data_IF_602912764270
#
_entry.id   IF_602912764270
#
_cell.length_a   1.000
_cell.length_b   1.000
_cell.length_c   1.000
_cell.angle_alpha   90.00
_cell.angle_beta   90.00
_cell.angle_gamma   90.00
#
_symmetry.space_group_name_H-M   'P 1'
#
loop_
_entity.id
_entity.type
_entity.pdbx_description
1 polymer ?
#
# COMPACT_ATOMS: atom_id res chain seq x y z
N UNK A 1 26.77 42.07 23.77
CA UNK A 1 27.24 40.98 22.85
C UNK A 1 27.21 41.52 21.58
N UNK A 2 28.28 40.81 21.02
CA UNK A 2 28.56 40.70 19.92
C UNK A 2 30.14 40.88 19.24
N UNK A 3 31.23 39.85 19.95
CA UNK A 3 32.66 40.05 19.62
C UNK A 3 32.59 39.14 18.03
N UNK A 4 33.56 40.72 17.53
CA UNK A 4 34.09 40.37 16.58
C UNK A 4 34.93 39.04 15.78
N UNK A 5 34.78 38.28 15.41
CA UNK A 5 34.88 36.94 15.39
C UNK A 5 35.80 36.89 13.96
N UNK A 6 36.94 36.71 13.25
CA UNK A 6 37.46 35.94 12.46
C UNK A 6 37.61 34.32 12.32
N UNK A 7 36.88 34.32 10.95
CA UNK A 7 36.78 32.45 11.34
C UNK A 7 38.32 32.17 10.19
N UNK A 8 38.53 31.10 10.70
CA UNK A 8 40.12 30.25 10.30
C UNK A 8 39.86 28.76 10.02
N UNK A 9 40.26 28.66 8.95
CA UNK A 9 40.41 27.04 8.90
C UNK A 9 39.47 26.15 8.61
N UNK A 10 37.75 26.68 8.22
CA UNK A 10 36.39 26.12 8.79
C UNK A 10 35.63 25.03 8.00
N UNK A 11 34.66 24.45 8.20
CA UNK A 11 33.57 23.80 7.90
C UNK A 11 32.78 24.84 7.20
N UNK A 12 31.74 24.23 5.68
CA UNK A 12 30.84 25.28 5.53
C UNK A 12 29.44 26.11 6.56
N UNK A 13 29.59 24.77 7.60
CA UNK A 13 28.58 25.20 8.75
C UNK A 13 28.82 26.46 9.03
N UNK A 14 30.07 27.25 9.69
CA UNK A 14 30.12 28.54 10.16
C UNK A 14 30.08 29.24 9.59
N UNK A 15 30.74 29.55 7.84
CA UNK A 15 30.42 30.54 7.00
C UNK A 15 28.83 30.82 6.86
N UNK A 16 28.21 29.96 6.92
CA UNK A 16 26.55 30.03 6.69
C UNK A 16 26.31 30.57 8.13
N UNK A 17 26.70 31.03 9.28
CA UNK A 17 26.28 31.54 9.80
C UNK A 17 26.86 32.68 10.25
N UNK A 18 28.10 33.19 9.72
CA UNK A 18 28.45 34.50 9.34
C UNK A 18 27.49 35.35 8.45
N UNK A 19 27.32 34.87 7.29
CA UNK A 19 26.43 34.91 6.11
C UNK A 19 25.01 35.67 6.43
N UNK A 20 24.33 34.65 7.49
CA UNK A 20 22.84 35.33 8.54
C UNK A 20 23.35 36.94 9.62
N UNK A 21 24.54 37.07 9.73
CA UNK A 21 25.06 38.44 10.30
C UNK A 21 25.44 38.95 8.78
N UNK A 22 25.82 38.96 7.74
CA UNK A 22 26.22 39.41 6.50
C UNK A 22 28.01 39.43 6.97
N UNK A 23 28.55 38.54 7.05
CA UNK A 23 29.93 38.74 7.97
C UNK A 23 30.41 37.95 7.07
N UNK A 24 30.51 37.06 5.89
CA UNK A 24 30.98 36.32 5.38
C UNK A 24 32.37 36.40 4.37
N UNK A 25 32.46 37.50 4.81
CA UNK A 25 33.90 38.20 4.28
C UNK A 25 34.95 38.26 5.60
N UNK A 26 35.04 37.74 6.87
CA UNK A 26 35.74 37.43 7.53
C UNK A 26 35.94 36.04 7.87
N UNK A 27 36.55 35.38 6.81
CA UNK A 27 36.70 34.15 6.79
C UNK A 27 38.19 34.16 6.04
N UNK A 28 39.08 33.48 6.32
CA UNK A 28 40.33 33.28 5.58
C UNK A 28 40.51 31.57 5.14
N UNK A 29 40.17 31.18 3.53
CA UNK A 29 40.39 29.55 3.36
C UNK A 29 41.52 28.95 4.01
N UNK A 30 41.83 27.94 4.33
CA UNK A 30 43.39 27.37 4.20
C UNK A 30 44.45 27.39 3.60
N UNK A 31 43.99 27.40 2.27
CA UNK A 31 44.54 27.85 0.58
C UNK A 31 45.65 29.39 1.01
N UNK A 32 44.98 29.92 1.95
CA UNK A 32 45.39 31.75 1.82
C UNK A 32 45.90 31.75 3.31
N UNK A 33 46.51 30.52 4.11
CA UNK A 33 46.96 30.61 5.28
C UNK A 33 48.84 30.96 5.64
N UNK A 34 49.02 32.13 5.69
CA UNK A 34 50.36 32.44 6.33
C UNK A 34 50.37 33.03 7.76
N UNK A 35 51.17 33.23 8.71
CA UNK A 35 51.13 34.12 9.72
C UNK A 35 50.95 35.80 9.23
N UNK A 36 51.92 36.53 8.14
CA UNK A 36 51.24 37.84 7.89
C UNK A 36 50.30 37.69 7.36
N UNK A 37 49.82 37.05 6.41
CA UNK A 37 47.80 36.87 6.11
C UNK A 37 46.80 36.92 7.72
N UNK A 38 47.14 36.20 8.27
CA UNK A 38 46.35 36.20 9.36
C UNK A 38 46.60 37.28 10.00
N UNK A 39 47.93 37.90 10.68
CA UNK A 39 47.83 39.29 11.22
C UNK A 39 47.50 40.22 10.83
N UNK A 40 47.18 41.00 9.44
CA UNK A 40 47.10 41.95 8.94
C UNK A 40 45.19 42.11 8.31
N UNK A 41 44.87 40.21 8.54
CA UNK A 41 43.19 40.33 8.58
C UNK A 41 42.28 40.59 9.76
N UNK A 42 43.66 39.89 11.21
CA UNK A 42 43.20 40.54 12.35
C UNK A 42 43.28 41.92 12.56
N UNK A 43 44.27 42.67 12.29
CA UNK A 43 44.31 44.49 12.02
C UNK A 43 42.96 45.18 11.50
N UNK A 44 42.85 44.32 10.44
CA UNK A 44 41.47 44.70 9.58
C UNK A 44 40.38 44.62 10.62
N UNK A 45 40.06 43.41 10.82
CA UNK A 45 38.51 43.25 11.56
C UNK A 45 38.85 44.16 12.97
N UNK A 46 40.03 44.40 13.60
CA UNK A 46 40.01 45.44 14.61
C UNK A 46 39.81 47.19 14.14
N UNK A 47 40.37 47.15 13.20
CA UNK A 47 39.76 47.98 12.18
C UNK A 47 38.57 48.59 12.24
N UNK A 48 37.88 47.30 11.58
CA UNK A 48 36.44 47.55 11.21
C UNK A 48 35.50 46.77 12.42
N UNK A 49 35.79 46.85 13.97
CA UNK A 49 35.16 46.51 14.88
C UNK A 49 34.19 46.88 15.10
N UNK A 50 33.58 48.12 14.44
CA UNK A 50 32.17 48.95 14.92
C UNK A 50 31.36 48.72 14.34
N UNK A 51 31.86 48.52 12.70
CA UNK A 51 31.31 48.04 11.85
C UNK A 51 30.51 46.56 12.45
N UNK A 52 31.18 45.53 12.32
CA UNK A 52 31.20 44.42 12.52
C UNK A 52 30.13 43.89 13.72
N UNK A 53 30.28 45.22 14.55
CA UNK A 53 29.37 44.93 16.27
C UNK A 53 28.38 45.45 15.78
N UNK A 54 27.91 46.57 14.87
CA UNK A 54 27.19 47.08 14.53
C UNK A 54 25.97 45.99 13.70
N UNK A 55 26.51 45.59 12.60
CA UNK A 55 26.04 44.56 11.56
C UNK A 55 25.16 43.35 12.71
N UNK A 56 26.63 42.93 13.62
CA UNK A 56 25.75 41.72 14.60
C UNK A 56 24.71 41.87 15.15
N UNK A 57 24.22 43.38 16.02
CA UNK A 57 23.72 43.65 17.04
C UNK A 57 22.45 43.99 15.64
N UNK A 58 22.89 44.48 14.50
CA UNK A 58 21.38 44.23 13.57
C UNK A 58 20.65 43.05 13.59
N UNK A 59 21.54 42.02 12.99
CA UNK A 59 20.89 40.96 12.42
C UNK A 59 20.37 39.71 13.76
N UNK A 60 21.08 39.99 15.07
CA UNK A 60 20.92 39.08 15.91
C UNK A 60 19.58 38.77 16.39
N UNK A 61 18.86 40.03 16.26
CA UNK A 61 17.19 39.53 16.18
C UNK A 61 16.89 38.73 15.90
N UNK A 62 17.17 38.52 14.24
CA UNK A 62 16.39 37.83 13.17
C UNK A 62 17.26 36.17 13.35
N UNK A 63 18.50 36.61 13.80
CA UNK A 63 19.22 34.73 13.65
C UNK A 63 18.50 34.26 14.97
N UNK A 64 18.52 34.87 16.00
CA UNK A 64 17.86 34.49 17.29
C UNK A 64 16.67 33.65 17.04
N UNK A 65 15.56 34.47 15.91
CA UNK A 65 14.35 34.01 15.51
C UNK A 65 14.44 32.84 14.94
N UNK A 66 15.24 32.81 13.92
CA UNK A 66 15.60 31.62 12.80
C UNK A 66 15.95 30.54 13.64
N UNK A 67 16.76 30.72 15.06
CA UNK A 67 17.29 29.48 15.85
C UNK A 67 16.26 29.07 16.50
N UNK A 68 15.08 30.03 17.61
CA UNK A 68 14.18 29.60 17.98
C UNK A 68 13.13 28.32 17.31
N UNK A 69 12.77 28.75 15.95
CA UNK A 69 12.22 27.99 15.32
C UNK A 69 13.09 26.59 14.84
N UNK A 70 14.40 26.39 15.01
CA UNK A 70 14.90 24.55 15.30
C UNK A 70 14.37 23.98 16.61
N UNK A 71 14.25 25.16 17.57
CA UNK A 71 13.96 24.79 18.85
C UNK A 71 12.51 23.81 18.69
N UNK A 72 11.39 24.84 17.87
CA UNK A 72 10.25 24.61 17.82
C UNK A 72 10.21 23.27 17.16
N UNK A 73 10.27 23.21 15.70
CA UNK A 73 11.11 22.08 15.11
C UNK A 73 11.36 20.78 16.17
N UNK A 74 12.32 20.98 17.10
CA UNK A 74 12.76 19.96 17.99
C UNK A 74 12.08 19.02 18.80
N UNK A 75 10.86 20.43 19.00
CA UNK A 75 9.78 19.85 20.07
C UNK A 75 9.01 19.33 19.57
N UNK A 76 8.51 19.76 18.10
CA UNK A 76 7.59 18.89 17.33
C UNK A 76 7.92 17.39 17.18
N UNK A 77 9.56 17.52 17.15
CA UNK A 77 9.45 15.84 16.80
C UNK A 77 9.72 15.29 18.19
N UNK A 78 10.28 15.77 19.30
CA UNK A 78 10.59 14.95 19.80
C UNK A 78 8.92 14.83 21.35
N UNK A 79 8.22 15.87 20.67
CA UNK A 79 6.82 15.63 21.31
C UNK A 79 5.69 14.60 20.72
N UNK A 80 6.31 13.90 19.63
CA UNK A 80 6.13 12.82 18.70
C UNK A 80 6.32 11.76 19.97
N UNK A 81 5.26 11.48 20.09
CA UNK A 81 5.08 9.96 20.89
C UNK A 81 5.95 9.36 21.11
N UNK A 82 6.77 9.03 21.96
CA UNK A 82 7.94 8.12 22.20
C UNK A 82 6.88 6.62 22.63
N UNK A 83 7.40 5.83 21.25
CA UNK A 83 6.83 4.76 20.87
C UNK A 83 7.07 3.84 22.27
N UNK A 84 6.21 4.11 23.23
CA UNK A 84 5.95 2.92 24.01
C UNK A 84 5.52 1.23 23.63
N UNK A 85 6.21 -0.01 23.81
CA UNK A 85 5.59 -0.52 23.58
C UNK A 85 4.14 -0.74 24.24
N UNK A 86 2.90 -0.90 23.44
CA UNK A 86 2.00 -1.21 23.61
C UNK A 86 1.04 -1.49 24.54
N UNK A 87 0.16 -1.44 25.28
CA UNK A 87 -0.14 -2.71 26.35
C UNK A 87 -0.54 -3.43 25.61
N UNK A 88 -0.09 -5.25 26.49
CA UNK A 88 -0.60 -6.45 25.63
C UNK A 88 -2.24 -6.06 25.61
N UNK A 89 -3.13 -6.47 24.56
CA UNK A 89 -4.08 -5.91 24.09
C UNK A 89 -4.72 -7.54 24.44
N UNK A 90 -5.23 -7.87 25.29
CA UNK A 90 -6.13 -9.25 25.43
C UNK A 90 -6.69 -9.63 24.07
N UNK A 91 -5.82 -11.25 24.13
CA UNK A 91 -6.76 -11.55 23.18
C UNK A 91 -7.66 -12.56 22.98
N UNK A 92 -9.02 -12.37 22.18
CA UNK A 92 -9.96 -12.56 22.79
C UNK A 92 -10.90 -11.46 22.62
N UNK A 93 -10.34 -9.59 22.95
CA UNK A 93 -11.08 -8.95 22.54
C UNK A 93 -11.32 -7.98 21.63
N UNK A 94 -12.25 -6.93 21.26
CA UNK A 94 -11.97 -5.90 20.03
C UNK A 94 -10.66 -5.32 20.02
N UNK A 95 -10.60 -4.90 21.01
CA UNK A 95 -9.12 -3.82 20.70
C UNK A 95 -8.06 -4.62 19.58
N UNK A 96 -7.97 -6.19 20.25
CA UNK A 96 -7.01 -7.11 19.86
C UNK A 96 -7.76 -7.49 18.28
N UNK A 97 -8.60 -7.60 18.40
CA UNK A 97 -9.07 -7.68 17.15
C UNK A 97 -8.81 -5.86 16.15
N UNK A 98 -8.60 -5.23 16.57
CA UNK A 98 -9.15 -3.97 15.55
C UNK A 98 -7.25 -3.89 15.56
N UNK A 99 -6.62 -4.05 15.92
CA UNK A 99 -4.95 -4.38 16.16
C UNK A 99 -4.69 -4.51 14.32
N UNK A 100 -5.82 -6.34 14.16
CA UNK A 100 -5.60 -6.89 12.78
C UNK A 100 -6.54 -6.02 11.85
N UNK A 101 -7.47 -5.68 11.90
CA UNK A 101 -8.82 -5.42 10.95
C UNK A 101 -8.98 -4.03 10.96
N UNK A 102 -8.12 -3.53 11.61
CA UNK A 102 -8.62 -1.77 11.87
C UNK A 102 -9.93 -1.56 12.71
N UNK A 103 -10.21 -0.87 13.04
CA UNK A 103 -11.40 -0.45 13.03
C UNK A 103 -12.54 -0.48 12.31
N UNK A 104 -13.62 -1.57 13.19
CA UNK A 104 -14.57 -1.87 12.37
C UNK A 104 -16.02 -1.44 12.97
N UNK A 105 -17.39 -1.71 12.52
CA UNK A 105 -18.72 -1.92 12.90
C UNK A 105 -19.24 -3.15 13.37
N UNK A 106 -19.32 -4.01 12.15
CA UNK A 106 -19.69 -5.12 12.52
C UNK A 106 -19.10 -5.99 11.06
N UNK A 107 -18.91 -7.40 11.22
CA UNK A 107 -18.08 -8.13 10.60
C UNK A 107 -19.20 -9.52 9.97
N UNK A 108 -18.88 -10.10 9.01
CA UNK A 108 -19.93 -10.80 8.22
C UNK A 108 -18.84 -11.97 7.47
N UNK A 109 -20.03 -13.28 7.33
CA UNK A 109 -19.60 -14.44 5.86
C UNK A 109 -20.48 -14.20 5.49
N UNK A 110 -20.07 -14.51 4.17
CA UNK A 110 -21.39 -15.01 3.34
C UNK A 110 -21.07 -14.63 1.46
N UNK A 111 -22.12 -14.48 0.90
CA UNK A 111 -22.39 -14.42 -0.63
C UNK A 111 -23.39 -13.72 -1.07
N UNK A 112 -23.39 -13.39 -2.54
CA UNK A 112 -23.92 -13.02 -3.27
C UNK A 112 -25.81 -14.05 -3.70
N UNK A 113 -26.41 -13.16 -3.22
CA UNK A 113 -27.97 -14.30 -3.17
C UNK A 113 -28.41 -14.53 -4.78
N UNK A 114 -27.62 -13.98 -5.67
CA UNK A 114 -27.61 -13.89 -7.35
C UNK A 114 -26.38 -15.16 -7.41
N UNK A 115 -26.97 -16.04 -8.47
CA UNK A 115 -25.86 -16.99 -8.90
C UNK A 115 -25.14 -16.46 -10.00
N UNK A 116 -25.68 -15.40 -10.99
CA UNK A 116 -25.38 -14.93 -11.52
C UNK A 116 -24.22 -13.77 -11.65
N UNK A 117 -23.99 -13.45 -10.68
CA UNK A 117 -23.21 -12.46 -9.57
C UNK A 117 -21.78 -13.58 -9.29
N UNK A 118 -22.11 -14.45 -8.59
CA UNK A 118 -21.35 -15.63 -8.22
C UNK A 118 -20.59 -16.48 -9.50
N UNK A 119 -21.15 -17.10 -10.39
CA UNK A 119 -20.09 -17.60 -11.66
C UNK A 119 -19.18 -16.97 -11.94
N UNK A 120 -19.01 -15.79 -12.27
CA UNK A 120 -18.04 -15.17 -12.69
C UNK A 120 -16.94 -14.38 -11.67
N UNK A 121 -17.61 -14.51 -10.07
CA UNK A 121 -17.18 -13.93 -9.18
C UNK A 121 -15.56 -14.60 -8.79
N UNK A 122 -14.61 -13.48 -8.43
CA UNK A 122 -13.08 -14.35 -7.83
C UNK A 122 -13.23 -15.30 -5.86
N UNK A 123 -14.63 -14.62 -5.77
CA UNK A 123 -15.04 -15.06 -4.10
C UNK A 123 -16.46 -15.34 -4.29
N UNK A 124 -17.37 -14.78 -3.34
CA UNK A 124 -18.63 -15.03 -3.28
C UNK A 124 -19.10 -13.70 -3.50
N UNK A 125 -19.22 -12.88 -4.44
CA UNK A 125 -19.01 -12.16 -5.69
C UNK A 125 -20.18 -10.55 -4.61
N UNK A 126 -19.62 -10.68 -3.56
CA UNK A 126 -20.65 -9.50 -2.62
C UNK A 126 -20.05 -7.98 -3.24
N UNK A 127 -18.92 -7.95 -3.71
CA UNK A 127 -18.62 -6.45 -4.12
C UNK A 127 -19.34 -6.00 -4.95
N UNK A 128 -19.57 -6.79 -5.80
CA UNK A 128 -20.48 -6.52 -7.38
C UNK A 128 -22.10 -6.18 -6.49
N UNK A 129 -22.46 -7.06 -5.99
CA UNK A 129 -23.70 -7.40 -5.25
C UNK A 129 -24.50 -5.80 -4.41
N UNK A 130 -22.84 -5.28 -4.10
CA UNK A 130 -23.17 -4.26 -3.15
C UNK A 130 -23.08 -3.08 -4.29
N UNK A 131 -22.31 -2.82 -5.55
CA UNK A 131 -22.26 -1.92 -6.47
C UNK A 131 -23.53 -2.31 -6.83
N UNK A 132 -23.95 -3.23 -7.12
CA UNK A 132 -25.79 -2.95 -8.18
C UNK A 132 -26.80 -3.09 -7.19
N UNK A 133 -26.56 -3.21 -5.76
CA UNK A 133 -27.98 -2.84 -5.02
C UNK A 133 -27.87 -0.83 -4.68
N UNK A 134 -26.64 -0.36 -4.90
CA UNK A 134 -26.26 1.19 -4.48
C UNK A 134 -26.63 1.93 -5.71
N UNK A 135 -26.30 0.90 -7.17
CA UNK A 135 -26.93 1.59 -7.95
C UNK A 135 -28.56 1.87 -8.20
N UNK A 136 -28.92 0.41 -8.25
CA UNK A 136 -30.65 0.42 -8.37
C UNK A 136 -31.63 0.73 -7.26
N UNK A 137 -30.68 1.42 -5.94
CA UNK A 137 -31.54 2.03 -4.97
C UNK A 137 -31.42 3.44 -5.11
N UNK A 138 -30.34 3.97 -6.45
CA UNK A 138 -30.12 5.32 -6.06
C UNK A 138 -29.20 6.16 -5.37
N UNK A 139 -28.46 5.17 -4.35
CA UNK A 139 -27.58 5.78 -3.70
C UNK A 139 -26.17 6.17 -4.31
N UNK A 140 -25.96 6.10 -5.16
CA UNK A 140 -24.58 6.35 -6.07
C UNK A 140 -25.70 6.14 -7.58
N UNK A 141 -24.63 7.58 -8.49
CA UNK A 141 -24.88 6.93 -9.62
C UNK A 141 -24.02 6.31 -10.28
N UNK A 142 -22.57 6.15 -9.86
CA UNK A 142 -21.40 5.32 -10.62
C UNK A 142 -20.47 4.53 -9.71
N UNK A 143 -19.95 3.82 -10.09
CA UNK A 143 -18.88 3.02 -9.63
C UNK A 143 -17.66 3.16 -9.90
N UNK A 144 -16.94 3.06 -9.47
CA UNK A 144 -15.36 3.42 -10.57
C UNK A 144 -14.71 1.88 -10.08
N UNK A 145 -14.92 1.01 -11.17
CA UNK A 145 -14.46 0.22 -11.05
C UNK A 145 -13.15 -0.13 -12.31
N UNK A 146 -12.57 -1.45 -11.93
CA UNK A 146 -11.28 -1.82 -13.05
C UNK A 146 -11.54 -3.32 -13.62
N UNK A 147 -11.00 -3.33 -15.10
CA UNK A 147 -10.50 -4.56 -15.63
C UNK A 147 -9.69 -4.86 -16.34
N UNK A 148 -9.06 -5.63 -16.35
CA UNK A 148 -7.98 -5.98 -17.75
C UNK A 148 -8.31 -6.17 -18.80
N UNK A 149 -8.25 -5.34 -20.10
CA UNK A 149 -8.78 -5.60 -21.47
C UNK A 149 -7.33 -5.72 -22.31
N UNK A 150 -7.46 -6.43 -23.70
CA UNK A 150 -6.80 -7.00 -24.62
C UNK A 150 -6.97 -5.46 -25.41
N UNK A 151 -6.04 -4.38 -25.37
CA UNK A 151 -5.51 -3.30 -26.27
C UNK A 151 -4.20 -3.23 -26.91
N UNK A 152 -4.29 -3.05 -28.27
CA UNK A 152 -2.68 -2.58 -28.53
C UNK A 152 -1.74 -3.77 -27.92
N UNK A 153 -2.55 -4.75 -28.86
CA UNK A 153 -1.75 -6.24 -28.89
C UNK A 153 -1.47 -6.58 -27.26
N UNK A 154 -2.26 -6.23 -26.13
CA UNK A 154 -1.77 -6.01 -24.77
C UNK A 154 -2.81 -6.43 -23.38
N UNK A 155 -2.93 -7.15 -23.04
CA UNK A 155 -3.55 -6.83 -21.65
C UNK A 155 -3.04 -5.60 -20.90
N UNK A 156 -4.13 -4.53 -20.26
CA UNK A 156 -4.23 -3.30 -19.81
C UNK A 156 -5.36 -3.17 -18.55
N UNK A 157 -4.40 -2.82 -18.10
CA UNK A 157 -6.20 -1.86 -17.23
C UNK A 157 -6.65 -1.43 -17.34
N UNK A 158 -8.24 -0.89 -17.44
CA UNK A 158 -9.36 -0.55 -17.81
C UNK A 158 -10.01 0.36 -16.44
N UNK A 159 -9.92 1.28 -16.12
CA UNK A 159 -10.69 1.77 -15.21
C UNK A 159 -11.90 2.84 -15.59
N UNK A 160 -12.74 3.01 -15.53
CA UNK A 160 -14.40 3.37 -15.78
C UNK A 160 -15.36 3.68 -14.50
N UNK A 161 -16.06 5.00 -15.07
CA UNK A 161 -17.34 4.64 -13.76
C UNK A 161 -18.69 3.56 -14.54
N UNK A 162 -18.88 2.61 -13.53
CA UNK A 162 -19.80 1.62 -14.16
C UNK A 162 -21.19 2.78 -13.88
N UNK A 163 -22.04 2.20 -14.62
CA UNK A 163 -23.58 3.17 -14.53
C UNK A 163 -25.02 2.02 -13.94
N UNK A 164 -24.64 0.53 -14.62
CA UNK A 164 -25.92 -0.39 -14.88
C UNK A 164 -24.38 -1.69 -14.07
N UNK A 165 -25.66 -2.58 -14.31
CA UNK A 165 -25.65 -3.69 -13.34
C UNK A 165 -24.51 -4.51 -14.31
N UNK A 166 -24.64 -4.29 -15.88
CA UNK A 166 -23.86 -5.16 -16.66
C UNK A 166 -22.50 -4.40 -16.72
N UNK A 167 -22.42 -3.10 -16.70
CA UNK A 167 -21.33 -2.65 -16.64
C UNK A 167 -20.44 -3.03 -15.20
N UNK A 168 -20.80 -3.03 -14.33
CA UNK A 168 -20.36 -3.52 -13.16
C UNK A 168 -20.14 -5.12 -12.92
N UNK A 169 -20.61 -5.70 -13.33
CA UNK A 169 -20.39 -7.14 -13.45
C UNK A 169 -19.15 -7.28 -14.68
N UNK A 170 -19.20 -6.27 -15.73
CA UNK A 170 -18.12 -6.80 -16.76
C UNK A 170 -16.51 -6.65 -16.01
N UNK A 171 -16.58 -5.63 -14.66
CA UNK A 171 -15.68 -5.55 -13.92
C UNK A 171 -14.97 -6.71 -12.90
N UNK A 172 -15.95 -8.26 -12.93
CA UNK A 172 -15.93 -8.90 -12.19
C UNK A 172 -14.46 -9.98 -12.09
N UNK A 173 -13.74 -10.47 -11.05
CA UNK A 173 -12.73 -10.70 -11.18
C UNK A 173 -11.95 -9.96 -10.40
N UNK A 174 -10.21 -10.63 -9.71
CA UNK A 174 -9.18 -9.94 -9.50
C UNK A 174 -8.59 -9.20 -10.78
N UNK A 175 -7.70 -8.47 -10.28
CA UNK A 175 -6.68 -7.80 -11.01
C UNK A 175 -5.31 -7.81 -9.78
N UNK A 176 -4.59 -9.06 -9.95
CA UNK A 176 -3.06 -9.17 -9.69
C UNK A 176 -2.02 -8.17 -9.55
N UNK A 177 -2.01 -7.14 -10.77
CA UNK A 177 -1.09 -6.46 -10.74
C UNK A 177 -1.14 -5.07 -10.45
N UNK A 178 0.08 -4.43 -10.50
CA UNK A 178 0.49 -3.20 -9.91
C UNK A 178 -0.25 -2.63 -11.40
N UNK A 179 -1.18 -1.31 -10.73
CA UNK A 179 -1.65 -0.13 -12.03
C UNK A 179 -2.17 0.98 -11.18
N UNK A 180 -1.66 2.16 -11.97
CA UNK A 180 -2.52 3.18 -11.51
C UNK A 180 -3.45 3.87 -11.48
N UNK A 181 -4.07 3.70 -9.83
CA UNK A 181 -5.64 4.36 -9.91
C UNK A 181 -5.76 5.52 -10.02
N UNK A 182 -4.89 6.53 -8.94
CA UNK A 182 -4.77 8.11 -8.60
C UNK A 182 -5.34 9.13 -9.28
N UNK A 183 -4.94 9.00 -10.51
CA UNK A 183 -5.49 9.94 -11.56
C UNK A 183 -7.14 9.79 -11.85
N UNK A 184 -7.40 8.37 -12.00
CA UNK A 184 -8.84 8.30 -11.98
C UNK A 184 -10.00 8.31 -10.54
N UNK A 185 -9.54 8.30 -9.22
CA UNK A 185 -9.98 8.48 -8.38
C UNK A 185 -9.76 10.84 -8.48
N UNK A 186 -8.43 11.06 -8.51
CA UNK A 186 -8.96 12.58 -8.56
C UNK A 186 -9.97 12.86 -9.63
N UNK A 187 -9.57 12.34 -10.84
CA UNK A 187 -10.95 13.18 -11.58
C UNK A 187 -12.40 12.79 -11.46
N UNK A 188 -12.80 12.16 -10.19
CA UNK A 188 -14.09 12.13 -9.73
C UNK A 188 -14.17 13.46 -9.31
N UNK A 189 -13.82 14.64 -9.01
CA UNK A 189 -14.32 15.77 -8.14
C UNK A 189 -15.43 16.20 -9.70
N UNK A 190 -14.45 15.85 -10.83
CA UNK A 190 -15.11 17.15 -11.92
C UNK A 190 -16.36 16.43 -13.22
N UNK A 191 -16.70 15.28 -12.32
CA UNK A 191 -18.14 14.68 -12.82
C UNK A 191 -18.87 15.17 -11.81
N UNK A 192 -20.40 15.27 -12.12
CA UNK A 192 -21.58 15.31 -11.40
C UNK A 192 -22.09 14.33 -10.87
N UNK A 193 -22.64 14.29 -9.82
CA UNK A 193 -22.96 12.83 -9.14
C UNK A 193 -22.33 12.47 -7.88
N UNK A 194 -22.99 11.45 -7.27
CA UNK A 194 -22.59 10.45 -6.02
C UNK A 194 -21.87 8.92 -6.47
N UNK A 195 -20.42 8.57 -6.25
CA UNK A 195 -20.07 7.55 -6.37
C UNK A 195 -19.61 6.90 -5.47
N UNK A 196 -19.76 5.27 -5.77
CA UNK A 196 -18.93 3.87 -5.13
C UNK A 196 -17.67 4.59 -5.42
N UNK A 197 -16.34 4.26 -4.73
CA UNK A 197 -15.14 3.84 -4.92
C UNK A 197 -14.41 2.30 -5.12
N UNK A 198 -13.79 1.44 -5.70
CA UNK A 198 -13.42 -0.22 -5.67
C UNK A 198 -12.03 0.17 -5.21
N UNK A 199 -10.93 -0.18 -4.80
CA UNK A 199 -10.15 0.12 -4.77
C UNK A 199 -8.87 -0.70 -3.65
N UNK A 200 -7.76 -1.05 -3.47
CA UNK A 200 -6.67 -1.31 -2.82
C UNK A 200 -6.27 -0.85 -1.65
N UNK A 201 -5.82 -1.23 -0.45
CA UNK A 201 -5.52 -0.72 0.64
C UNK A 201 -4.71 0.71 0.36
N UNK A 202 -3.84 0.57 -0.63
CA UNK A 202 -2.81 1.66 -0.28
C UNK A 202 -3.48 2.84 -1.31
N UNK A 203 -4.33 2.41 -2.22
CA UNK A 203 -5.34 3.29 -3.17
C UNK A 203 -6.16 4.29 -2.38
N UNK A 204 -6.95 3.56 -1.59
CA UNK A 204 -7.74 4.07 -0.68
C UNK A 204 -7.35 4.85 0.44
N UNK A 205 -5.90 4.52 0.97
CA UNK A 205 -5.05 5.84 1.92
C UNK A 205 -4.54 6.90 1.03
N UNK A 206 -4.24 6.70 -0.18
CA UNK A 206 -4.24 7.97 -1.30
C UNK A 206 -5.30 8.40 -1.11
N UNK A 207 -6.76 8.32 -1.82
CA UNK A 207 -7.82 8.91 -1.71
C UNK A 207 -8.63 9.25 0.04
N UNK A 208 -7.96 8.74 0.75
CA UNK A 208 -8.50 9.99 2.05
C UNK A 208 -7.55 10.73 1.88
N UNK A 209 -6.62 11.31 1.65
CA UNK A 209 -5.64 12.31 1.50
C UNK A 209 -5.86 13.04 0.50
N UNK A 210 -6.24 12.53 -0.54
CA UNK A 210 -6.95 13.30 -1.91
C UNK A 210 -8.04 14.32 -1.59
N UNK A 211 -8.89 13.47 -0.68
CA UNK A 211 -10.31 14.03 0.05
C UNK A 211 -9.63 15.12 1.11
N UNK A 212 -9.00 15.10 1.78
CA UNK A 212 -8.55 16.17 2.57
C UNK A 212 -8.26 17.45 2.15
N UNK A 213 -7.65 17.34 0.47
CA UNK A 213 -7.25 18.23 -0.38
C UNK A 213 -8.40 19.18 -1.14
N UNK A 214 -8.70 18.14 -1.42
CA UNK A 214 -9.97 18.27 -1.78
C UNK A 214 -11.41 17.99 -1.89
N UNK A 215 -12.32 18.76 -0.83
CA UNK A 215 -13.49 18.53 -0.52
C UNK A 215 -14.34 18.36 -1.85
N UNK A 216 -14.55 19.07 -2.78
CA UNK A 216 -15.26 18.57 -3.49
C UNK A 216 -15.13 17.29 -3.93
N UNK A 217 -13.77 16.53 -3.98
CA UNK A 217 -13.52 15.19 -4.43
C UNK A 217 -14.40 14.35 -3.22
N UNK A 218 -14.36 14.60 -1.97
CA UNK A 218 -14.98 14.63 -1.18
C UNK A 218 -16.39 14.10 -0.76
N UNK A 219 -17.22 15.08 -1.48
CA UNK A 219 -18.59 15.30 -1.44
C UNK A 219 -19.19 14.00 -2.42
N UNK A 220 -17.83 14.25 -3.75
CA UNK A 220 -18.98 13.06 -4.84
C UNK A 220 -18.39 11.64 -4.50
N UNK A 221 -17.71 11.19 -3.21
CA UNK A 221 -17.86 9.93 -2.88
C UNK A 221 -18.26 9.68 -1.85
N UNK A 222 -19.60 8.67 -2.13
CA UNK A 222 -20.73 8.05 -1.25
C UNK A 222 -19.75 6.80 -0.68
N UNK A 223 -18.99 6.04 -0.74
CA UNK A 223 -18.76 4.71 -0.33
C UNK A 223 -17.26 4.24 -1.05
N UNK A 224 -16.60 3.96 0.22
CA UNK A 224 -15.04 3.28 -0.37
C UNK A 224 -15.29 1.51 -0.35
N UNK A 225 -14.93 0.70 -1.17
CA UNK A 225 -15.11 -0.13 -0.95
C UNK A 225 -13.34 -0.85 -0.90
N UNK A 226 -12.75 -1.30 -0.14
CA UNK A 226 -11.71 -1.79 0.04
C UNK A 226 -11.65 -3.77 -0.65
N UNK A 227 -10.67 -3.92 -1.02
CA UNK A 227 -10.28 -4.90 -0.97
C UNK A 227 -9.42 -5.66 -0.27
N UNK A 228 -9.39 -6.90 0.17
CA UNK A 228 -7.66 -7.35 0.45
C UNK A 228 -7.31 -7.55 -0.30
N UNK A 229 -6.21 -7.02 0.39
CA UNK A 229 -4.58 -6.65 -0.21
C UNK A 229 -3.73 -8.01 0.30
N UNK A 230 -2.58 -8.90 -0.12
CA UNK A 230 -1.76 -9.37 0.37
C UNK A 230 -0.37 -8.44 0.06
N UNK A 231 -0.06 -8.70 -1.97
CA UNK A 231 0.53 -7.51 -2.79
C UNK A 231 0.12 -7.75 -3.96
N UNK A 232 0.50 -6.66 -4.85
CA UNK A 232 0.57 -6.49 -6.25
C UNK A 232 2.12 -6.57 -7.33
N UNK A 233 1.75 -7.59 -8.33
CA UNK A 233 2.89 -7.99 -8.96
C UNK A 233 3.13 -6.86 -9.96
N UNK A 234 4.03 -6.32 -10.34
CA UNK A 234 4.66 -5.81 -11.72
C UNK A 234 4.19 -6.94 -13.17
N UNK A 235 4.09 -5.65 -13.83
CA UNK A 235 3.10 -7.02 -15.15
C UNK A 235 4.32 -7.97 -15.97
N UNK A 236 5.32 -7.38 -15.75
CA UNK A 236 6.47 -8.85 -15.99
C UNK A 236 6.55 -10.02 -15.56
N UNK A 237 5.38 -10.37 -14.17
CA UNK A 237 5.34 -11.39 -13.64
C UNK A 237 4.55 -12.70 -14.54
N UNK A 238 3.09 -11.82 -15.12
CA UNK A 238 2.33 -12.07 -16.29
C UNK A 238 3.12 -12.12 -17.49
N UNK A 239 3.64 -11.44 -17.91
CA UNK A 239 4.40 -11.50 -19.10
C UNK A 239 5.06 -12.68 -19.35
N UNK A 240 6.18 -13.01 -18.58
CA UNK A 240 6.73 -14.06 -18.06
C UNK A 240 6.26 -15.63 -18.48
N UNK A 241 4.69 -15.39 -17.49
CA UNK A 241 4.03 -16.62 -17.36
C UNK A 241 3.37 -16.76 -18.59
N UNK A 242 3.14 -16.17 -19.48
CA UNK A 242 2.01 -16.31 -20.65
C UNK A 242 3.35 -16.76 -21.87
N UNK A 243 4.67 -15.87 -21.57
CA UNK A 243 5.68 -16.46 -22.35
C UNK A 243 5.45 -18.27 -22.07
N UNK A 244 6.15 -18.22 -20.99
CA UNK A 244 6.34 -19.89 -20.73
C UNK A 244 5.12 -20.77 -21.27
N UNK A 245 3.74 -20.38 -21.02
CA UNK A 245 2.70 -21.10 -21.56
C UNK A 245 2.43 -21.04 -23.13
N UNK A 246 3.58 -20.18 -23.70
CA UNK A 246 3.35 -20.41 -25.35
C UNK A 246 1.92 -19.47 -25.65
N UNK A 247 1.83 -18.59 -24.78
CA UNK A 247 0.44 -17.93 -25.05
C UNK A 247 0.82 -16.25 -25.61
N UNK A 248 0.66 -16.05 -27.04
CA UNK A 248 1.10 -15.10 -27.49
C UNK A 248 -0.24 -13.66 -27.22
N UNK A 249 0.37 -12.29 -26.07
CA UNK A 249 -0.21 -11.89 -25.91
C UNK A 249 -1.18 -10.60 -27.02
N UNK A 250 -1.06 -10.61 -27.75
CA UNK A 250 -1.34 -9.98 -29.04
C UNK A 250 -2.36 -10.73 -29.64
N UNK A 251 -2.54 -12.29 -29.39
CA UNK A 251 -3.90 -12.41 -29.82
C UNK A 251 -4.99 -12.99 -28.57
N UNK A 252 -4.65 -12.77 -27.41
CA UNK A 252 -5.60 -12.23 -26.41
C UNK A 252 -6.62 -11.37 -26.86
N UNK A 253 -8.20 -12.03 -26.75
CA UNK A 253 -9.32 -11.27 -26.30
C UNK A 253 -9.79 -10.90 -24.88
N UNK A 254 -9.61 -11.94 -24.56
CA UNK A 254 -10.29 -11.72 -22.99
C UNK A 254 -9.50 -12.62 -22.11
N UNK A 255 -9.19 -11.60 -20.43
CA UNK A 255 -8.16 -12.60 -19.77
C UNK A 255 -9.41 -12.21 -17.79
N UNK A 256 -8.52 -13.09 -17.34
CA UNK A 256 -9.50 -13.05 -16.09
C UNK A 256 -8.63 -14.19 -15.39
N UNK A 257 -7.67 -13.50 -14.54
CA UNK A 257 -6.50 -14.33 -13.70
C UNK A 257 -7.44 -15.49 -12.97
N UNK A 258 -8.47 -15.48 -12.23
CA UNK A 258 -9.23 -16.77 -11.37
C UNK A 258 -10.76 -16.36 -11.39
N UNK A 259 -11.20 -17.53 -11.86
CA UNK A 259 -12.75 -17.70 -12.00
C UNK A 259 -13.07 -18.96 -11.21
N UNK A 260 -14.03 -19.08 -10.47
CA UNK A 260 -14.66 -20.32 -10.16
C UNK A 260 -14.62 -21.00 -8.88
N UNK A 261 -15.07 -21.73 -8.69
CA UNK A 261 -14.45 -22.60 -6.85
C UNK A 261 -13.12 -22.61 -6.67
N UNK A 262 -12.31 -22.32 -5.63
CA UNK A 262 -11.24 -22.52 -4.56
C UNK A 262 -10.73 -23.39 -5.25
N UNK A 263 -9.41 -23.14 -5.67
CA UNK A 263 -8.36 -21.85 -5.78
C UNK A 263 -8.68 -21.19 -7.25
N UNK A 264 -9.55 -21.80 -8.20
CA UNK A 264 -10.09 -21.10 -9.13
C UNK A 264 -9.14 -21.29 -10.41
N UNK A 265 -9.36 -21.12 -11.67
CA UNK A 265 -8.83 -21.37 -12.70
C UNK A 265 -8.68 -19.82 -13.50
N UNK A 266 -7.26 -19.70 -13.62
CA UNK A 266 -7.33 -18.64 -15.03
C UNK A 266 -7.69 -19.06 -16.20
N UNK A 267 -8.34 -18.21 -16.70
CA UNK A 267 -8.93 -18.24 -17.83
C UNK A 267 -8.39 -16.77 -19.40
N UNK A 268 -8.03 -17.90 -20.33
CA UNK A 268 -7.83 -16.96 -21.54
C UNK A 268 -8.53 -17.04 -22.56
N UNK A 269 -9.53 -16.14 -23.13
CA UNK A 269 -9.58 -16.23 -24.49
C UNK A 269 -9.19 -15.99 -26.07
N UNK A 270 -8.98 -16.19 -26.88
CA UNK A 270 -8.45 -15.72 -27.82
C UNK A 270 -9.08 -14.96 -29.08
N UNK A 271 -7.81 -14.40 -29.77
CA UNK A 271 -8.92 -14.24 -31.18
C UNK A 271 -9.97 -14.57 -31.97
N UNK A 272 -9.29 -15.49 -32.21
CA UNK A 272 -9.80 -16.97 -32.87
C UNK A 272 -11.08 -17.72 -32.48
N UNK A 273 -11.36 -17.26 -30.86
CA UNK A 273 -12.22 -17.65 -30.26
C UNK A 273 -11.66 -19.58 -29.32
N UNK A 274 -10.43 -19.37 -29.61
CA UNK A 274 -10.24 -20.31 -28.51
C UNK A 274 -9.35 -19.89 -27.31
N UNK A 275 -10.21 -21.03 -26.36
CA UNK A 275 -10.24 -21.00 -24.77
C UNK A 275 -9.29 -21.64 -24.44
N UNK A 276 -8.36 -21.26 -23.44
CA UNK A 276 -7.21 -21.58 -23.03
C UNK A 276 -7.67 -21.68 -21.40
N UNK A 277 -7.99 -22.52 -20.72
CA UNK A 277 -7.72 -22.35 -18.85
C UNK A 277 -6.74 -23.09 -18.38
N UNK A 278 -6.06 -23.09 -17.86
CA UNK A 278 -4.86 -23.31 -16.29
C UNK A 278 -5.31 -22.89 -14.84
N UNK A 279 -4.36 -24.13 -14.15
CA UNK A 279 -5.08 -24.17 -12.60
C UNK A 279 -4.18 -22.50 -12.30
N UNK A 280 -5.12 -21.78 -11.61
CA UNK A 280 -4.79 -20.27 -10.90
C UNK A 280 -3.41 -20.42 -10.28
N UNK A 281 -2.76 -21.28 -9.55
CA UNK A 281 -1.72 -21.76 -9.04
C UNK A 281 -0.62 -21.49 -9.70
N UNK A 282 -0.95 -21.59 -10.73
CA UNK A 282 0.66 -21.16 -11.78
C UNK A 282 1.19 -19.90 -11.75
N UNK A 283 0.03 -19.03 -11.95
CA UNK A 283 0.42 -17.36 -11.55
C UNK A 283 0.72 -17.12 -9.92
N UNK A 284 -0.34 -18.44 -9.07
CA UNK A 284 -0.22 -17.98 -7.46
C UNK A 284 0.85 -18.55 -6.86
N UNK A 285 1.35 -19.54 -7.38
CA UNK A 285 2.91 -19.86 -7.32
C UNK A 285 3.98 -18.67 -7.06
N UNK A 286 4.56 -18.14 -8.33
CA UNK A 286 5.17 -17.21 -8.22
C UNK A 286 5.32 -15.67 -7.70
N UNK A 287 3.84 -15.55 -7.33
CA UNK A 287 2.85 -14.86 -6.55
C UNK A 287 3.40 -14.84 -5.15
N UNK A 288 3.20 -16.20 -4.71
CA UNK A 288 3.11 -16.73 -3.13
C UNK A 288 4.99 -16.92 -2.73
N UNK A 289 5.44 -16.50 -4.47
CA UNK A 289 7.38 -16.49 -3.77
C UNK A 289 7.83 -15.23 -4.12
N UNK A 290 6.52 -14.01 -3.99
CA UNK A 290 7.32 -12.49 -3.91
C UNK A 290 7.96 -12.37 -5.14
N UNK A 291 8.03 -12.73 -6.05
CA UNK A 291 8.44 -12.65 -7.47
C UNK A 291 7.79 -11.23 -8.39
N UNK A 292 8.83 -10.51 -8.80
CA UNK A 292 8.25 -9.06 -9.11
C UNK A 292 7.39 -8.23 -8.06
N UNK A 293 7.26 -8.71 -6.96
CA UNK A 293 6.65 -7.54 -6.14
C UNK A 293 6.75 -6.35 -6.34
N UNK A 294 5.48 -5.36 -6.50
CA UNK A 294 5.81 -4.20 -6.37
C UNK A 294 6.31 -3.46 -5.31
N UNK A 295 7.60 -2.41 -5.08
CA UNK A 295 8.58 -2.61 -4.28
C UNK A 295 7.71 -1.60 -2.92
N UNK A 296 6.29 -1.00 -3.10
CA UNK A 296 5.67 -0.35 -2.27
C UNK A 296 4.65 -1.31 -1.22
N UNK A 297 5.05 -2.35 -1.60
CA UNK A 297 4.22 -3.66 -0.91
C UNK A 297 4.99 -4.33 -0.02
N UNK A 298 6.01 -4.08 0.04
CA UNK A 298 7.32 -4.55 1.27
C UNK A 298 7.46 -3.36 2.19
N UNK A 299 6.09 -2.47 2.08
CA UNK A 299 6.42 -1.51 3.50
C UNK A 299 4.52 -1.16 3.73
N UNK A 300 4.26 -1.87 2.90
CA UNK A 300 2.54 -1.74 3.19
C UNK A 300 2.24 -2.20 4.70
N UNK A 301 1.49 -1.98 5.70
CA UNK A 301 0.83 -2.34 7.21
C UNK A 301 -0.42 -2.48 6.56
N UNK A 302 -1.22 -2.30 5.67
CA UNK A 302 -2.96 -2.27 5.70
C UNK A 302 -2.66 -3.45 5.10
N UNK A 303 -3.52 -4.66 5.51
CA UNK A 303 -3.86 -5.81 4.46
C UNK A 303 -5.54 -5.77 4.10
N UNK A 304 -6.51 -4.63 5.45
CA UNK A 304 -7.94 -5.41 5.71
C UNK A 304 -8.44 -3.51 4.97
N UNK A 305 -7.82 -2.76 4.13
CA UNK A 305 -8.22 -1.33 3.56
C UNK A 305 -9.18 -0.53 5.04
N UNK A 306 -7.93 -0.63 5.53
CA UNK A 306 -8.18 0.17 6.83
C UNK A 306 -8.75 1.78 6.47
N UNK A 307 -8.84 2.44 5.35
CA UNK A 307 -9.44 3.53 4.96
C UNK A 307 -10.67 3.50 4.43
N UNK A 308 -11.09 2.25 4.10
CA UNK A 308 -12.83 1.85 3.26
C UNK A 308 -13.66 2.51 4.32
N UNK A 309 -14.56 2.53 3.51
CA UNK A 309 -16.25 1.85 4.34
C UNK A 309 -16.68 0.84 4.84
N UNK A 310 -16.42 -0.03 3.39
CA UNK A 310 -16.50 -1.88 3.77
C UNK A 310 -15.13 -2.48 3.58
N UNK A 311 -14.58 -3.71 3.35
CA UNK A 311 -13.63 -4.28 3.23
C UNK A 311 -14.31 -5.58 2.52
N UNK A 312 -13.63 -6.04 1.81
CA UNK A 312 -14.12 -7.55 1.51
C UNK A 312 -12.74 -8.41 0.77
N UNK A 313 -12.89 -9.91 0.81
CA UNK A 313 -12.21 -10.42 0.66
C UNK A 313 -12.10 -12.18 0.61
N UNK A 314 -11.81 -13.06 0.37
CA UNK A 314 -11.63 -14.62 0.08
C UNK A 314 -11.62 -14.89 1.69
N UNK A 315 -12.65 -15.57 1.91
CA UNK A 315 -12.78 -16.50 3.48
C UNK A 315 -11.89 -17.89 3.05
N UNK A 316 -10.63 -17.54 3.41
CA UNK A 316 -9.38 -18.20 3.34
C UNK A 316 -10.00 -19.41 4.73
N UNK A 317 -11.18 -20.41 5.55
CA UNK A 317 -11.32 -21.04 5.93
C UNK A 317 -11.27 -22.62 6.03
N UNK A 318 -10.64 -23.18 6.17
CA UNK A 318 -10.75 -24.66 5.68
C UNK A 318 -11.58 -25.11 5.57
N UNK A 319 -12.67 -24.89 6.30
CA UNK A 319 -13.93 -26.05 6.55
C UNK A 319 -14.82 -25.30 5.23
N UNK A 320 -14.18 -23.69 4.92
CA UNK A 320 -14.60 -23.28 3.11
C UNK A 320 -14.55 -24.19 2.40
N UNK A 321 -13.37 -25.22 1.99
CA UNK A 321 -12.91 -25.50 0.96
C UNK A 321 -13.91 -26.89 0.38
N UNK A 322 -14.63 -26.83 0.87
CA UNK A 322 -15.43 -28.42 0.15
C UNK A 322 -16.54 -27.83 0.00
N UNK A 323 -17.23 -26.46 0.68
CA UNK A 323 -18.59 -25.41 0.24
C UNK A 323 -19.01 -25.41 -1.22
N UNK A 324 -20.11 -26.09 -1.62
CA UNK A 324 -20.30 -25.85 -3.43
C UNK A 324 -20.13 -24.27 -3.65
N UNK A 325 -20.50 -23.40 -2.64
CA UNK A 325 -21.09 -21.58 -2.36
C UNK A 325 -19.09 -21.23 -2.05
N UNK A 326 -18.72 -20.66 -2.83
CA UNK A 326 -17.36 -20.05 -2.06
C UNK A 326 -18.08 -18.73 -1.60
N UNK A 327 -17.46 -18.41 0.12
CA UNK A 327 -17.87 -17.40 0.53
C UNK A 327 -17.18 -16.04 0.68
N UNK A 328 -17.47 -15.11 0.74
CA UNK A 328 -16.63 -13.67 0.86
C UNK A 328 -16.61 -13.77 2.75
N UNK A 329 -15.11 -13.25 3.30
CA UNK A 329 -15.25 -12.58 4.49
C UNK A 329 -15.78 -10.95 4.05
N UNK A 330 -16.75 -10.17 4.88
CA UNK A 330 -16.65 -8.30 4.70
C UNK A 330 -16.91 -7.93 5.60
N UNK A 331 -16.18 -6.34 6.00
CA UNK A 331 -16.38 -6.03 7.52
C UNK A 331 -17.08 -4.85 6.76
N UNK A 332 -18.28 -3.62 7.58
CA UNK A 332 -18.24 -2.34 7.63
C UNK A 332 -17.77 -1.91 8.72
N UNK A 333 -17.54 -0.36 8.40
CA UNK A 333 -16.48 0.56 9.56
C UNK A 333 -17.37 1.55 10.05
N UNK A 334 -18.48 1.59 9.59
CA UNK A 334 -19.69 2.80 9.73
C UNK A 334 -21.11 2.62 9.60
N UNK A 335 -21.63 2.71 10.60
CA UNK A 335 -23.38 2.59 10.84
C UNK A 335 -23.86 2.62 9.80
N UNK A 336 -23.86 3.88 8.81
CA UNK A 336 -24.13 3.47 7.49
C UNK A 336 -24.35 2.64 6.79
N UNK A 337 -22.82 1.83 6.60
CA UNK A 337 -22.15 0.65 5.89
C UNK A 337 -22.93 -0.84 6.16
N UNK A 338 -23.34 -0.44 7.89
CA UNK A 338 -23.56 -1.98 8.64
C UNK A 338 -25.06 -1.55 8.05
N UNK A 339 -25.79 -0.59 7.81
CA UNK A 339 -27.19 -0.67 7.36
C UNK A 339 -27.94 -1.35 6.22
N UNK A 340 -26.28 -0.40 5.43
CA UNK A 340 -26.31 -1.02 3.96
C UNK A 340 -26.65 -2.71 3.66
N UNK A 341 -25.58 -3.18 4.12
CA UNK A 341 -25.27 -4.63 4.62
C UNK A 341 -26.60 -5.08 4.77
N UNK A 342 -26.89 -5.31 6.27
CA UNK A 342 -28.20 -5.43 6.31
C UNK A 342 -29.32 -5.54 5.98
N UNK A 343 -29.55 -4.54 5.09
CA UNK A 343 -30.88 -4.31 4.31
C UNK A 343 -30.30 -5.44 3.13
N UNK A 344 -29.41 -5.25 2.78
CA UNK A 344 -29.37 -6.22 1.51
C UNK A 344 -29.36 -8.27 2.28
N UNK A 345 -28.93 -7.91 3.21
CA UNK A 345 -29.15 -9.02 4.10
C UNK A 345 -30.83 -9.29 4.21
N UNK A 346 -31.57 -8.53 4.71
CA UNK A 346 -33.00 -8.90 4.79
C UNK A 346 -33.69 -8.85 3.63
N UNK A 347 -32.78 -8.76 2.77
CA UNK A 347 -33.90 -8.68 1.44
C UNK A 347 -33.13 -9.99 0.59
N UNK A 348 -32.66 -10.61 1.21
CA UNK A 348 -31.86 -11.65 0.66
C UNK A 348 -30.91 -11.76 -0.69
N UNK A 349 -30.43 -10.02 -1.46
CA UNK A 349 -29.28 -9.86 -1.81
C UNK A 349 -27.97 -10.43 -1.63
N UNK A 350 -27.82 -10.51 -0.45
CA UNK A 350 -26.32 -10.94 0.38
C UNK A 350 -26.98 -12.49 1.22
N UNK A 351 -26.80 -13.61 1.23
CA UNK A 351 -26.63 -14.91 1.79
C UNK A 351 -25.40 -14.76 3.14
N UNK A 352 -26.07 -14.24 3.90
CA UNK A 352 -24.81 -13.55 4.81
C UNK A 352 -24.91 -13.76 6.17
N UNK A 353 -24.30 -14.08 7.37
CA UNK A 353 -24.37 -14.33 8.13
C UNK A 353 -23.63 -13.48 9.46
N UNK A 354 -23.71 -12.60 10.46
CA UNK A 354 -22.50 -12.02 11.11
C UNK A 354 -21.38 -12.95 11.60
N UNK A 355 -20.56 -12.89 11.53
CA UNK A 355 -19.03 -13.25 12.03
C UNK A 355 -18.37 -12.75 12.94
N UNK A 356 -17.55 -13.51 13.92
CA UNK A 356 -16.79 -13.25 15.03
C UNK A 356 -15.52 -12.30 14.59
N UNK A 357 -14.89 -11.55 14.62
CA UNK A 357 -13.70 -10.74 14.15
C UNK A 357 -12.30 -11.84 14.30
N UNK A 358 -12.13 -13.03 14.50
CA UNK A 358 -11.16 -13.75 14.99
C UNK A 358 -11.47 -14.89 14.12
N UNK A 359 -12.43 -15.06 13.28
CA UNK A 359 -12.52 -15.74 12.31
C UNK A 359 -12.15 -14.92 10.84
N UNK A 360 -12.21 -13.48 11.25
CA UNK A 360 -11.03 -12.94 9.97
C UNK A 360 -10.04 -12.87 9.95
N UNK A 361 -9.42 -13.04 11.47
CA UNK A 361 -7.92 -13.13 11.98
C UNK A 361 -7.31 -15.03 11.41
N UNK A 362 -7.94 -15.71 11.49
CA UNK A 362 -8.17 -16.98 11.03
C UNK A 362 -8.21 -17.19 9.55
N UNK A 363 -8.71 -16.85 8.75
CA UNK A 363 -9.09 -16.77 7.38
C UNK A 363 -7.60 -16.11 6.97
N UNK A 364 -7.12 -14.41 7.26
CA UNK A 364 -6.07 -13.67 6.68
C UNK A 364 -4.82 -14.06 7.32
N UNK A 365 -4.66 -14.75 8.56
CA UNK A 365 -3.25 -14.83 9.35
C UNK A 365 -1.81 -15.10 8.93
N UNK A 366 -1.74 -15.07 7.73
CA UNK A 366 -0.40 -14.76 7.05
C UNK A 366 -0.27 -13.74 6.63
N UNK A 367 -1.48 -13.02 5.96
CA UNK A 367 -1.03 -11.86 5.42
C UNK A 367 -1.09 -10.59 6.75
N UNK A 368 -1.90 -11.02 7.12
CA UNK A 368 -1.91 -9.96 8.68
C UNK A 368 -0.84 -10.12 9.35
N UNK A 369 -0.08 -11.10 9.57
CA UNK A 369 1.29 -11.59 10.00
C UNK A 369 2.39 -10.52 9.19
N UNK A 370 2.71 -10.68 8.26
CA UNK A 370 3.19 -9.90 6.75
C UNK A 370 3.03 -8.43 7.09
N UNK A 371 1.88 -8.02 6.90
CA UNK A 371 1.86 -6.67 6.77
C UNK A 371 2.05 -6.07 8.42
N UNK A 372 1.27 -6.27 9.32
CA UNK A 372 1.41 -5.83 10.72
C UNK A 372 2.19 -6.22 11.44
N UNK A 373 3.15 -7.28 11.86
CA UNK A 373 4.05 -7.84 12.13
C UNK A 373 5.74 -8.24 11.34
N UNK A 374 5.66 -8.84 10.56
CA UNK A 374 6.85 -9.05 9.79
C UNK A 374 7.79 -7.92 8.93
N UNK A 375 7.02 -6.59 8.82
CA UNK A 375 7.45 -5.04 8.38
C UNK A 375 8.41 -4.89 8.99
N UNK A 376 8.38 -4.60 10.37
CA UNK A 376 9.76 -4.69 11.46
C UNK A 376 10.85 -5.58 10.80
N UNK A 377 11.19 -6.46 10.52
CA UNK A 377 12.05 -7.54 10.05
C UNK A 377 12.82 -7.13 8.80
N UNK A 378 11.37 -6.96 8.09
CA UNK A 378 12.00 -6.56 6.65
C UNK A 378 12.83 -4.96 6.76
N UNK A 379 11.69 -4.12 7.42
CA UNK A 379 12.63 -2.82 7.74
C UNK A 379 14.08 -3.28 8.36
N UNK A 380 14.41 -3.73 9.23
CA UNK A 380 15.41 -3.90 9.85
C UNK A 380 16.76 -4.89 8.58
N UNK A 381 16.07 -5.46 7.69
CA UNK A 381 17.35 -6.28 7.12
C UNK A 381 17.24 -6.11 5.54
N UNK A 382 16.02 -4.94 5.12
CA UNK A 382 15.88 -4.38 3.90
C UNK A 382 17.10 -3.69 3.15
N UNK A 383 18.46 -3.63 3.88
CA UNK A 383 19.18 -3.10 3.84
C UNK A 383 20.25 -3.71 3.18
N UNK A 384 20.25 -5.12 3.88
CA UNK A 384 21.58 -6.22 3.24
C UNK A 384 21.07 -6.82 1.68
N UNK A 385 20.17 -6.24 1.66
CA UNK A 385 19.20 -6.84 -0.10
C UNK A 385 19.20 -5.33 -1.09
N UNK A 386 19.94 -4.79 -0.48
CA UNK A 386 19.84 -3.29 -1.24
C UNK A 386 18.71 -2.75 -1.33
N UNK A 387 17.41 -2.42 -0.03
CA UNK A 387 16.25 -2.14 -0.32
C UNK A 387 16.16 -1.19 0.70
N UNK A 388 15.15 -0.43 0.63
CA UNK A 388 14.82 0.69 2.23
C UNK A 388 13.18 0.27 2.03
N UNK A 389 12.67 -0.03 3.28
CA UNK A 389 11.94 -0.58 3.54
C UNK A 389 11.02 0.63 4.68
N UNK A 390 10.73 1.51 4.48
CA UNK A 390 10.24 2.55 5.81
C UNK A 390 8.91 1.54 6.35
N UNK A 391 9.32 1.93 7.89
CA UNK A 391 8.57 1.48 8.69
C UNK A 391 8.66 2.21 10.33
N UNK A 392 7.63 2.46 10.83
CA UNK A 392 7.59 3.98 11.77
C UNK A 392 6.38 3.07 12.85
N UNK A 393 6.03 1.57 12.78
CA UNK A 393 5.10 1.28 13.78
C UNK A 393 6.09 0.81 14.68
N UNK A 394 5.36 0.31 15.86
CA UNK A 394 5.31 0.24 17.55
C UNK A 394 6.28 -1.00 17.85
N UNK A 395 6.22 -2.11 17.04
CA UNK A 395 6.66 -3.21 17.26
C UNK A 395 8.15 -3.21 16.72
N UNK A 396 8.46 -3.82 17.53
CA UNK A 396 10.42 -4.46 17.34
C UNK A 396 10.44 -5.62 16.54
N UNK A 397 11.28 -6.33 15.57
CA UNK A 397 11.10 -7.86 14.78
C UNK A 397 11.26 -8.66 16.11
N UNK A 398 9.94 -9.62 16.31
CA UNK A 398 10.41 -11.07 16.82
C UNK A 398 11.48 -11.59 16.13
N UNK A 399 11.98 -13.10 16.62
CA UNK A 399 12.66 -13.88 15.98
C UNK A 399 12.82 -14.44 14.79
N UNK A 400 11.09 -15.00 14.48
CA UNK A 400 10.57 -15.34 13.60
C UNK A 400 10.49 -14.15 12.18
N UNK A 401 10.30 -13.07 12.72
CA UNK A 401 10.28 -12.01 11.82
C UNK A 401 11.62 -11.52 11.55
N UNK A 402 12.62 -11.64 11.97
CA UNK A 402 13.81 -11.91 11.63
C UNK A 402 14.39 -13.15 9.84
N UNK A 403 14.01 -13.74 10.61
CA UNK A 403 14.05 -15.23 9.98
C UNK A 403 13.39 -15.34 8.46
N UNK A 404 12.23 -15.02 8.93
CA UNK A 404 11.00 -14.83 7.68
C UNK A 404 11.42 -13.38 6.77
N UNK A 405 12.07 -12.30 7.08
CA UNK A 405 12.31 -11.67 6.20
C UNK A 405 12.86 -11.82 4.75
N UNK A 406 14.13 -11.75 5.27
CA UNK A 406 15.07 -12.43 4.33
C UNK A 406 13.94 -13.53 2.87
N UNK A 407 13.02 -14.06 3.31
CA UNK A 407 12.54 -14.70 2.40
C UNK A 407 10.98 -14.42 1.68
N UNK A 408 11.27 -12.74 1.94
CA UNK A 408 10.08 -11.87 1.34
C UNK A 408 11.34 -10.87 0.38
N UNK A 409 12.50 -10.81 0.91
CA UNK A 409 13.54 -9.73 0.26
C UNK A 409 14.06 -10.29 -1.05
N UNK A 410 14.96 -11.54 -0.91
CA UNK A 410 15.67 -12.26 -1.84
C UNK A 410 14.82 -12.63 -2.86
N UNK A 411 13.33 -12.96 -2.75
CA UNK A 411 12.98 -13.29 -4.18
C UNK A 411 12.33 -11.76 -4.82
N UNK A 412 12.10 -10.59 -4.38
CA UNK A 412 11.73 -9.20 -4.95
C UNK A 412 13.76 -8.87 -5.32
N UNK A 413 14.65 -9.53 -4.56
CA UNK A 413 15.59 -8.68 -4.93
C UNK A 413 16.06 -9.20 -6.87
N UNK A 414 15.96 -10.93 -6.52
CA UNK A 414 16.03 -11.72 -7.60
C UNK A 414 15.47 -11.31 -8.73
N UNK A 415 14.07 -11.39 -8.55
CA UNK A 415 13.51 -11.05 -10.01
C UNK A 415 13.36 -9.47 -10.51
N UNK A 416 14.37 -8.81 -10.18
CA UNK A 416 14.97 -7.54 -10.32
C UNK A 416 16.19 -7.91 -11.58
N UNK A 417 16.22 -8.55 -11.68
CA UNK A 417 16.99 -9.02 -12.73
C UNK A 417 16.29 -10.76 -13.58
N UNK A 418 16.34 -10.47 -15.14
CA UNK A 418 15.25 -11.56 -15.57
C UNK A 418 16.09 -12.57 -15.48
N UNK A 419 17.41 -12.17 -16.02
CA UNK A 419 18.06 -13.96 -15.62
C UNK A 419 17.77 -14.78 -14.67
N UNK A 420 17.78 -13.96 -13.40
CA UNK A 420 17.50 -14.70 -12.19
C UNK A 420 16.05 -15.26 -11.86
N UNK A 421 14.97 -14.80 -12.24
CA UNK A 421 13.62 -14.73 -12.49
C UNK A 421 13.79 -16.06 -13.41
N UNK A 422 14.14 -15.76 -14.82
CA UNK A 422 13.82 -17.05 -15.75
C UNK A 422 14.50 -18.32 -14.94
N UNK A 423 15.34 -18.21 -14.39
CA UNK A 423 16.49 -19.39 -13.90
C UNK A 423 14.99 -19.90 -12.74
N UNK A 424 14.70 -18.83 -11.66
CA UNK A 424 13.53 -19.61 -10.82
C UNK A 424 12.55 -20.41 -11.17
N UNK A 425 12.06 -19.37 -11.90
CA UNK A 425 10.67 -20.08 -12.86
C UNK A 425 11.11 -21.05 -13.76
N UNK A 426 12.14 -21.59 -14.14
CA UNK A 426 12.40 -22.79 -15.15
C UNK A 426 12.63 -23.87 -13.75
N UNK A 427 12.48 -23.82 -12.53
CA UNK A 427 12.69 -24.74 -11.83
C UNK A 427 12.06 -25.91 -11.06
N UNK A 428 11.73 -26.88 -11.47
CA UNK A 428 10.60 -27.57 -10.98
C UNK A 428 9.90 -27.50 -9.95
N UNK A 429 8.81 -26.66 -9.58
CA UNK A 429 8.02 -26.72 -8.83
C UNK A 429 7.97 -27.50 -7.72
N UNK A 430 8.06 -28.70 -7.59
CA UNK A 430 8.22 -29.51 -6.13
C UNK A 430 9.83 -28.71 -5.75
N UNK A 431 10.57 -28.30 -5.70
CA UNK A 431 11.59 -27.20 -5.57
C UNK A 431 11.29 -26.04 -5.06
N UNK A 432 10.46 -25.68 -5.43
CA UNK A 432 9.84 -24.26 -4.36
C UNK A 432 9.09 -24.41 -3.20
N UNK A 433 8.40 -25.81 -3.49
CA UNK A 433 7.54 -25.73 -2.30
C UNK A 433 8.04 -25.93 -0.87
N UNK A 434 9.35 -26.54 0.05
CA UNK A 434 9.94 -26.49 0.64
C UNK A 434 9.86 -24.89 1.35
N UNK A 435 10.96 -24.31 0.06
CA UNK A 435 10.82 -22.70 0.27
C UNK A 435 9.24 -21.66 0.53
N UNK A 436 8.31 -21.76 0.25
CA UNK A 436 6.99 -21.69 -0.17
C UNK A 436 6.07 -22.14 1.68
N UNK A 437 6.98 -23.52 2.01
CA UNK A 437 6.20 -23.85 3.67
C UNK A 437 7.04 -23.38 4.65
N UNK A 438 8.61 -23.22 4.57
CA UNK A 438 9.05 -22.16 5.38
C UNK A 438 8.68 -20.86 5.54
N UNK A 439 8.44 -20.35 4.60
CA UNK A 439 8.17 -19.07 4.10
C UNK A 439 6.63 -18.81 5.23
N UNK A 440 5.56 -19.79 4.84
CA UNK A 440 4.60 -19.87 5.49
C UNK A 440 4.57 -20.26 6.95
N UNK A 441 5.23 -20.97 7.35
CA UNK A 441 5.72 -21.56 8.82
C UNK A 441 5.69 -20.04 9.30
N UNK A 442 6.94 -19.20 8.96
CA UNK A 442 7.42 -18.07 10.08
C UNK A 442 6.28 -16.98 10.08
N UNK A 443 5.24 -17.03 9.28
CA UNK A 443 4.60 -16.34 9.36
C UNK A 443 2.91 -16.60 9.94
N UNK A 444 2.97 -17.41 10.75
CA UNK A 444 2.01 -18.12 10.50
C UNK A 444 2.12 -18.22 12.79
N UNK A 445 2.69 -17.42 13.15
CA UNK A 445 2.90 -17.46 14.54
C UNK A 445 1.99 -16.25 15.00
#
# INVERSE_FOLDING_TARGET
MGVPTLLVGWSHKYLEVLDMFQLGEWQMDYSRFSLDAICDRFRDLVHREQEVRQKIAAHLPAVTKSSERNWDLAAELLSAPIIRPEPKRPFGSREGAEFWLGAFDQCFIGHAGDEQIREGAASGGVVSAVLIHLLETGRIEGALVSRLIAKDGRLQPHTWLAHTREETLSARTSIYLDFPLARHLLSLKDFPGRFAVVALPCQLKALRRMEQKHPELRARIAFRLGLLCGHASHRKLLDKLLERKGIPQNQIADFAFRKGHWRGRTYVRMSDGAEITFPYLDFGLYQNLWLYCAPRCLACDDHFAEHSDMSFGDAWLPELKSHPIKHSIFLSRNPESTAVLQEMIAHGTLAAEPADPFTFIRAQKRSLIYHKKNIAGRHRLACLFGMTVPYRGPHRPRWNDLLGAPLFLLPVRLSRSDRWARFIMRLPKPLLYPYIALMKLLINF
#
